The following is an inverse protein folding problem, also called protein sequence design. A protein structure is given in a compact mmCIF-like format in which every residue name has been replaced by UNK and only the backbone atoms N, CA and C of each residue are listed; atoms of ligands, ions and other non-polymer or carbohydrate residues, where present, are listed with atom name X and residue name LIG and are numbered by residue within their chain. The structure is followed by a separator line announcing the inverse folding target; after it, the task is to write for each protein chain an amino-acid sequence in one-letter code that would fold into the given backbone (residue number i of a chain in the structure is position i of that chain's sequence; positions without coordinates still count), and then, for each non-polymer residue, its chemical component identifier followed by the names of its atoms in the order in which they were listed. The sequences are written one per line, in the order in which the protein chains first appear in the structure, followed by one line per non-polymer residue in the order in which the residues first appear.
data_IF_419259710747
#
_entry.id   IF_419259710747
#
_cell.length_a   1.000
_cell.length_b   1.000
_cell.length_c   1.000
_cell.angle_alpha   90.00
_cell.angle_beta   90.00
_cell.angle_gamma   90.00
#
_symmetry.space_group_name_H-M   'P 1'
#
loop_
_entity.id
_entity.type
_entity.pdbx_description
1 polymer ?
#
# COMPACT_ATOMS: atom_id res chain seq x y z
N UNK A 1 -3.38 -5.06 11.76
CA UNK A 1 -4.42 -5.21 12.10
C UNK A 1 -5.77 -4.00 10.98
N UNK A 2 -5.87 -4.83 9.89
CA UNK A 2 -6.34 -3.42 8.66
C UNK A 2 -7.86 -3.35 8.84
N UNK A 3 -7.18 -1.67 9.46
CA UNK A 3 -9.40 -1.22 9.86
C UNK A 3 -9.73 -0.71 8.28
N UNK A 4 -11.01 -0.90 8.29
CA UNK A 4 -11.83 -0.37 6.81
C UNK A 4 -12.43 0.69 7.00
N UNK A 5 -12.00 1.71 5.89
CA UNK A 5 -12.15 2.96 5.96
C UNK A 5 -12.81 2.41 5.17
N UNK A 6 -14.37 3.49 5.05
CA UNK A 6 -15.55 3.96 3.92
C UNK A 6 -14.59 4.50 2.97
N UNK A 7 -15.29 3.71 1.73
CA UNK A 7 -14.65 4.31 0.01
C UNK A 7 -14.70 5.62 -0.25
N UNK A 8 -15.20 6.74 0.35
CA UNK A 8 -15.27 7.78 -0.04
C UNK A 8 -14.52 8.74 1.13
N UNK A 9 -14.10 7.85 2.02
CA UNK A 9 -12.77 8.65 2.80
C UNK A 9 -11.63 8.26 2.49
N UNK A 10 -11.51 7.09 2.13
CA UNK A 10 -10.27 6.62 1.67
C UNK A 10 -9.22 7.40 0.69
N UNK A 11 -10.05 7.72 -0.59
CA UNK A 11 -9.52 8.39 -2.03
C UNK A 11 -9.37 10.09 -1.02
N UNK A 12 -10.10 10.75 -0.13
CA UNK A 12 -9.64 12.12 0.76
C UNK A 12 -8.14 11.51 1.33
N UNK A 13 -8.33 10.63 2.12
CA UNK A 13 -7.12 10.12 3.37
C UNK A 13 -5.83 9.84 1.98
N UNK A 14 -5.68 8.98 1.33
CA UNK A 14 -4.63 9.19 0.06
C UNK A 14 -4.61 10.47 -0.42
N UNK A 15 -5.58 11.09 -0.73
CA UNK A 15 -5.27 12.34 -1.60
C UNK A 15 -5.61 12.01 -3.32
N UNK A 16 -5.97 10.90 -3.53
CA UNK A 16 -5.85 10.57 -5.32
C UNK A 16 -7.75 9.61 -5.46
N UNK A 17 -7.87 9.80 -6.48
CA UNK A 17 -8.65 8.26 -6.58
C UNK A 17 -8.09 7.16 -7.36
N UNK A 18 -9.44 6.33 -6.81
CA UNK A 18 -8.56 4.72 -7.35
C UNK A 18 -8.46 4.77 -9.04
N UNK A 19 -7.35 4.10 -8.70
CA UNK A 19 -6.50 3.54 -10.27
C UNK A 19 -7.42 2.06 -11.04
N UNK A 20 -7.31 1.90 -11.91
CA UNK A 20 -8.10 0.62 -13.01
C UNK A 20 -7.64 -0.33 -12.10
N UNK A 21 -6.04 -0.43 -12.23
CA UNK A 21 -5.25 -1.74 -11.88
C UNK A 21 -4.58 -1.61 -10.65
N UNK A 22 -3.81 -0.18 -10.13
CA UNK A 22 -2.61 0.02 -9.66
C UNK A 22 -3.50 0.04 -8.13
N UNK A 23 -2.43 -0.59 -6.75
CA UNK A 23 -2.94 -0.24 -5.30
C UNK A 23 -2.22 1.22 -5.44
N UNK A 24 -2.61 1.68 -4.81
CA UNK A 24 -2.15 3.28 -3.62
C UNK A 24 -1.89 3.08 -2.65
N UNK A 25 -1.23 3.64 -2.10
CA UNK A 25 -1.04 4.41 -0.43
C UNK A 25 -0.49 5.37 -0.16
N UNK A 26 -1.09 5.84 1.29
CA UNK A 26 0.09 6.60 1.77
C UNK A 26 0.37 6.75 3.18
N UNK A 27 1.50 7.01 3.46
CA UNK A 27 1.73 6.58 5.23
C UNK A 27 1.43 8.36 5.45
N UNK A 28 0.78 8.23 6.37
CA UNK A 28 0.21 9.63 7.12
C UNK A 28 1.28 9.62 8.35
N UNK A 29 2.37 10.69 8.38
CA UNK A 29 3.42 10.22 9.68
C UNK A 29 2.96 10.98 11.15
N UNK A 30 1.69 12.29 10.62
CA UNK A 30 0.99 12.46 11.77
C UNK A 30 0.49 11.71 12.45
N UNK A 31 -0.29 10.63 11.83
CA UNK A 31 -0.93 9.53 12.37
C UNK A 31 -0.47 8.06 13.04
N UNK A 32 0.80 8.15 12.57
CA UNK A 32 1.29 6.62 12.32
C UNK A 32 1.10 5.55 11.69
N UNK A 33 0.09 6.11 10.30
CA UNK A 33 -0.70 5.28 9.84
C UNK A 33 -0.45 5.09 8.58
N UNK A 34 -0.23 3.65 7.88
CA UNK A 34 -0.01 3.65 6.49
C UNK A 34 -2.24 3.50 6.14
N UNK A 35 -2.43 4.23 5.23
CA UNK A 35 -3.52 4.09 4.40
C UNK A 35 -3.33 3.58 2.68
N UNK A 36 -4.05 2.28 2.76
CA UNK A 36 -4.25 1.39 1.38
C UNK A 36 -5.15 1.97 0.59
N UNK A 37 -5.51 2.87 -0.94
CA UNK A 37 -6.43 2.91 -1.63
C UNK A 37 -6.30 1.61 -2.37
N UNK A 38 -6.89 0.32 -2.43
CA UNK A 38 -7.46 -0.65 -3.13
C UNK A 38 -7.80 -0.33 -5.18
N UNK A 39 -7.22 -0.60 -5.81
CA UNK A 39 -7.77 -0.30 -7.10
C UNK A 39 -9.14 -0.63 -7.33
N UNK A 40 -9.81 -0.33 -8.13
CA UNK A 40 -10.81 -0.30 -8.75
C UNK A 40 -11.62 -2.40 -9.36
N UNK A 41 -10.41 -2.61 -9.45
CA UNK A 41 -10.57 -4.07 -10.00
C UNK A 41 -10.06 -4.98 -9.21
N UNK A 42 -9.46 -4.50 -7.79
CA UNK A 42 -9.65 -4.97 -6.68
C UNK A 42 -11.15 -5.09 -5.70
N UNK A 43 -11.00 -3.78 -5.72
CA UNK A 43 -12.78 -3.84 -5.29
C UNK A 43 -13.93 -4.30 -5.50
N UNK A 44 -14.01 -4.60 -7.07
CA UNK A 44 -15.13 -4.97 -7.56
C UNK A 44 -15.20 -6.86 -7.77
N UNK A 45 -13.84 -7.39 -7.51
CA UNK A 45 -13.18 -8.63 -7.57
C UNK A 45 -13.43 -9.36 -5.96
N UNK A 46 -13.16 -8.37 -5.24
CA UNK A 46 -13.28 -9.19 -3.35
C UNK A 46 -14.71 -8.68 -3.10
N UNK A 47 -14.86 -9.60 -2.48
CA UNK A 47 -15.63 -9.52 -1.40
C UNK A 47 -15.16 -8.13 -0.43
N UNK A 48 -13.92 -9.02 0.24
CA UNK A 48 -13.13 -8.56 1.62
C UNK A 48 -12.16 -8.06 1.07
N UNK A 49 -11.57 -7.04 0.96
CA UNK A 49 -10.51 -5.94 0.49
C UNK A 49 -9.13 -6.12 1.84
N UNK A 50 -9.47 -6.75 3.08
CA UNK A 50 -8.75 -7.16 3.54
C UNK A 50 -7.65 -8.50 3.20
N UNK A 51 -8.22 -9.33 2.64
CA UNK A 51 -8.20 -10.35 1.99
C UNK A 51 -7.39 -10.19 0.84
N UNK A 52 -7.18 -9.03 0.20
CA UNK A 52 -5.64 -8.97 -0.32
C UNK A 52 -4.72 -8.78 0.08
N UNK A 53 -3.87 -9.32 -0.87
CA UNK A 53 -2.46 -9.56 -0.83
C UNK A 53 -1.63 -8.14 0.05
N UNK A 54 -2.12 -7.57 -0.37
CA UNK A 54 -1.53 -5.89 -0.25
C UNK A 54 -2.30 -5.43 1.06
N UNK A 55 -3.31 -5.91 1.40
CA UNK A 55 -3.68 -5.30 3.09
C UNK A 55 -2.90 -6.50 3.51
N UNK A 56 -2.49 -7.82 3.76
CA UNK A 56 -1.64 -8.74 4.43
C UNK A 56 -0.40 -8.55 4.51
N UNK A 57 -0.12 -7.93 3.17
CA UNK A 57 1.29 -7.19 3.42
C UNK A 57 1.83 -6.05 4.58
N UNK A 58 0.42 -5.06 4.42
CA UNK A 58 0.26 -4.24 5.72
C UNK A 58 0.09 -4.39 7.02
N UNK A 59 -0.65 -5.17 6.65
CA UNK A 59 -0.37 -6.26 8.38
C UNK A 59 0.42 -6.74 8.75
N UNK A 60 1.34 -7.03 8.13
CA UNK A 60 3.10 -7.66 8.70
C UNK A 60 3.96 -6.35 8.94
N UNK A 61 3.58 -5.06 8.72
CA UNK A 61 4.10 -3.53 9.33
C UNK A 61 4.81 -3.01 7.68
N UNK A 62 5.24 -1.98 7.95
CA UNK A 62 5.85 -1.37 7.00
C UNK A 62 7.60 -1.11 7.24
N UNK A 63 8.55 -0.86 6.58
CA UNK A 63 9.43 0.02 6.96
C UNK A 63 9.85 1.00 6.96
N UNK A 64 9.77 1.74 7.68
CA UNK A 64 10.01 3.09 7.63
C UNK A 64 11.17 3.56 6.73
N UNK A 65 12.59 3.11 6.62
CA UNK A 65 13.78 3.68 5.58
C UNK A 65 13.14 3.03 4.22
N UNK A 66 12.21 2.24 4.01
CA UNK A 66 11.89 2.31 2.43
C UNK A 66 10.51 3.02 1.72
N UNK A 67 10.15 4.01 3.21
CA UNK A 67 8.91 5.06 3.32
C UNK A 67 9.06 6.22 3.62
N UNK A 68 10.94 6.25 3.89
CA UNK A 68 11.19 8.16 4.07
C UNK A 68 11.01 8.69 3.39
N UNK A 69 11.40 8.78 2.22
CA UNK A 69 11.54 9.31 0.78
C UNK A 69 9.70 9.37 0.16
N UNK A 70 8.75 9.06 0.81
CA UNK A 70 7.63 8.47 -0.02
C UNK A 70 6.42 8.64 1.22
N UNK A 71 6.64 8.95 2.57
CA UNK A 71 5.53 9.65 3.80
C UNK A 71 4.77 10.88 3.41
N UNK A 72 3.71 11.05 4.02
CA UNK A 72 2.49 11.94 3.87
C UNK A 72 2.27 12.24 1.72
N UNK A 73 2.75 11.99 0.85
CA UNK A 73 2.22 11.47 -0.90
C UNK A 73 1.46 10.59 -0.98
N UNK A 74 0.37 10.07 -1.51
CA UNK A 74 0.04 8.93 -2.38
C UNK A 74 1.04 8.62 -3.13
N UNK A 75 1.33 7.32 -3.08
CA UNK A 75 2.67 6.50 -4.26
C UNK A 75 1.57 5.13 -4.49
N UNK A 76 2.30 5.02 -5.37
CA UNK A 76 1.79 3.16 -5.96
C UNK A 76 2.44 2.44 -5.16
N UNK A 77 1.92 1.35 -4.76
CA UNK A 77 2.93 0.54 -3.73
C UNK A 77 2.68 -1.07 -4.64
N UNK A 78 3.91 -1.75 -4.14
CA UNK A 78 3.68 -3.17 -4.64
C UNK A 78 4.68 -4.19 -2.97
N UNK A 79 4.22 -5.74 -3.56
CA UNK A 79 5.06 -5.98 -2.38
C UNK A 79 6.21 -6.79 -2.86
N UNK A 80 6.77 -6.62 -1.25
CA UNK A 80 8.30 -6.86 -1.64
C UNK A 80 8.20 -8.59 -0.81
N UNK A 81 8.83 -9.50 -1.45
CA UNK A 81 8.97 -10.92 -0.79
C UNK A 81 10.39 -10.56 -0.06
N UNK A 82 11.30 -10.75 1.04
CA UNK A 82 12.05 -10.95 1.65
C UNK A 82 12.85 -12.75 1.14
N UNK A 83 13.75 -12.66 1.63
CA UNK A 83 14.56 -13.96 1.81
C UNK A 83 14.16 -14.79 2.97
N UNK A 84 14.18 -14.21 3.77
CA UNK A 84 13.65 -14.30 5.40
C UNK A 84 12.78 -13.72 5.76
N UNK A 85 11.48 -13.83 6.27
CA UNK A 85 10.42 -13.26 6.68
C UNK A 85 9.15 -12.97 6.19
N UNK A 86 8.16 -12.50 6.52
CA UNK A 86 6.68 -12.04 6.03
C UNK A 86 6.80 -10.86 4.94
N UNK A 87 6.27 -11.08 3.72
CA UNK A 87 6.11 -10.01 2.71
C UNK A 87 5.12 -8.40 3.07
N UNK A 88 6.15 -7.70 2.65
CA UNK A 88 5.52 -6.25 3.12
C UNK A 88 4.99 -5.10 2.24
N UNK A 89 4.32 -4.23 2.33
CA UNK A 89 3.82 -3.04 1.72
C UNK A 89 5.04 -2.06 1.82
N UNK A 90 5.54 -2.13 -0.18
CA UNK A 90 6.37 -1.01 -0.31
C UNK A 90 6.13 -0.20 -1.17
N UNK A 91 6.80 1.53 -1.43
CA UNK A 91 6.57 2.17 -2.61
C UNK A 91 6.82 1.66 -3.76
N UNK A 92 6.44 1.95 -5.01
CA UNK A 92 6.58 1.01 -5.82
C UNK A 92 7.47 1.83 -7.11
N UNK A 93 7.52 2.86 -6.51
CA UNK A 93 8.67 3.62 -6.94
C UNK A 93 10.22 3.24 -6.57
N UNK A 94 10.04 2.02 -5.76
CA UNK A 94 11.45 1.44 -4.78
C UNK A 94 11.45 -0.30 -5.68
N UNK A 95 10.89 -0.65 -6.27
CA UNK A 95 10.70 -1.73 -6.99
C UNK A 95 11.74 -2.13 -7.88
N UNK A 96 12.26 -1.17 -8.28
CA UNK A 96 13.45 -1.75 -9.37
C UNK A 96 14.73 -1.16 -9.16
N UNK A 97 15.49 -2.23 -7.47
CA UNK A 97 16.67 -2.08 -8.06
C UNK A 97 17.09 -3.77 -8.45
N UNK A 98 16.86 -4.26 -9.74
CA UNK A 98 17.30 -5.41 -9.80
C UNK A 98 18.77 -5.57 -10.34
N UNK A 99 19.50 -5.82 -10.45
CA UNK A 99 21.19 -6.13 -10.84
C UNK A 99 20.96 -6.33 -12.03
N UNK A 100 21.47 -5.09 -13.28
CA UNK A 100 21.37 -5.27 -14.42
C UNK A 100 22.84 -4.94 -15.19
N UNK A 101 23.99 -4.85 -14.50
CA UNK A 101 25.04 -5.02 -15.34
C UNK A 101 26.22 -5.12 -14.78
#
# INVERSE_FOLDING_TARGET
MTNIVPASDIERIVGTRRRRVDHIARAVSDEQTVYILHSRQCKDRRDDLRDCPFSRALDNGINLDEWAESMDRPVSVGIREPVIGRPRLVPANKTFGGDHA
#
